data_IF_958052264392
#
_entry.id   IF_958052264392
#
_cell.length_a   1.000
_cell.length_b   1.000
_cell.length_c   1.000
_cell.angle_alpha   90.00
_cell.angle_beta   90.00
_cell.angle_gamma   90.00
#
_symmetry.space_group_name_H-M   'P 1'
#
loop_
_entity.id
_entity.type
_entity.pdbx_description
1 polymer ?
#
# COMPACT_ATOMS: atom_id res chain seq x y z
N UNK A 1 -15.40 13.68 4.72
CA UNK A 1 -14.78 12.31 4.79
C UNK A 1 -13.36 12.88 4.23
N UNK A 2 -12.24 11.83 5.07
CA UNK A 2 -10.83 12.06 4.44
C UNK A 2 -10.71 11.03 3.60
N UNK A 3 -10.15 11.48 2.32
CA UNK A 3 -10.10 10.38 1.50
C UNK A 3 -8.28 9.84 1.52
N UNK A 4 -8.20 8.57 1.37
CA UNK A 4 -6.63 7.90 0.99
C UNK A 4 -6.93 7.30 0.09
N UNK A 5 -5.50 6.75 -0.23
CA UNK A 5 -5.03 5.79 -1.32
C UNK A 5 -4.01 4.71 -0.42
N UNK A 6 -4.19 3.59 -0.88
CA UNK A 6 -3.32 2.74 -0.38
C UNK A 6 -2.68 1.51 -1.80
N UNK A 7 -1.37 1.44 -1.84
CA UNK A 7 -0.78 0.62 -2.84
C UNK A 7 -0.46 -0.61 -2.28
N UNK A 8 -0.73 -1.43 -3.33
CA UNK A 8 -0.38 -2.57 -2.71
C UNK A 8 0.32 -3.40 -4.33
N UNK A 9 1.86 -3.31 -4.41
CA UNK A 9 2.38 -3.81 -5.16
C UNK A 9 2.57 -5.24 -5.39
N UNK A 10 2.39 -6.23 -6.50
CA UNK A 10 2.50 -7.24 -6.67
C UNK A 10 3.84 -7.83 -7.08
N UNK A 11 4.24 -8.65 -6.45
CA UNK A 11 5.81 -9.52 -7.03
C UNK A 11 5.68 -10.76 -6.65
N UNK A 12 4.98 -11.75 -7.90
CA UNK A 12 4.53 -12.86 -7.47
C UNK A 12 3.51 -13.19 -6.63
N UNK A 13 4.22 -14.02 -5.71
CA UNK A 13 3.09 -14.25 -4.88
C UNK A 13 3.30 -13.54 -3.25
N UNK A 14 4.14 -12.38 -3.67
CA UNK A 14 4.38 -11.24 -2.57
C UNK A 14 4.02 -9.87 -2.83
N UNK A 15 4.19 -9.02 -1.59
CA UNK A 15 3.68 -7.35 -2.23
C UNK A 15 4.35 -6.66 -0.90
N UNK A 16 4.68 -5.69 -1.39
CA UNK A 16 5.35 -4.56 -0.79
C UNK A 16 4.60 -3.86 0.53
N UNK A 17 5.33 -4.21 1.65
CA UNK A 17 4.93 -3.60 2.81
C UNK A 17 6.23 -2.52 3.11
N UNK A 18 5.78 -0.95 4.03
CA UNK A 18 7.20 -0.31 4.32
C UNK A 18 6.63 -0.03 6.09
N UNK A 19 7.92 0.22 6.98
CA UNK A 19 7.49 0.19 8.29
C UNK A 19 8.04 1.53 8.81
N UNK A 20 6.97 2.43 9.25
CA UNK A 20 6.92 3.93 9.47
C UNK A 20 8.09 3.90 10.17
N UNK A 21 8.44 5.50 10.19
CA UNK A 21 9.69 5.09 11.49
C UNK A 21 9.65 5.62 12.68
N UNK A 22 11.06 5.39 13.19
CA UNK A 22 10.59 5.34 14.90
C UNK A 22 10.54 6.78 15.43
N UNK A 23 10.72 7.71 14.22
CA UNK A 23 10.49 8.90 14.92
C UNK A 23 9.22 10.06 14.59
N UNK A 24 8.23 8.72 13.83
CA UNK A 24 6.87 9.37 13.59
C UNK A 24 5.80 9.53 14.56
N UNK A 25 5.30 10.93 15.15
CA UNK A 25 4.32 10.70 15.90
C UNK A 25 3.14 9.97 15.86
N UNK A 26 2.93 9.35 14.87
CA UNK A 26 1.71 8.64 14.78
C UNK A 26 2.18 7.36 14.02
N UNK A 27 2.05 6.51 15.01
CA UNK A 27 2.18 5.07 15.27
C UNK A 27 3.60 4.52 14.30
N UNK A 28 4.44 4.48 15.01
CA UNK A 28 5.96 4.75 14.95
C UNK A 28 6.13 3.01 15.22
N UNK A 29 7.19 2.86 14.07
CA UNK A 29 7.06 1.24 14.10
C UNK A 29 6.34 0.86 13.16
N UNK A 30 5.13 0.54 13.33
CA UNK A 30 4.34 0.04 12.07
C UNK A 30 4.46 -0.12 10.78
N UNK A 31 3.98 -0.98 10.49
CA UNK A 31 4.08 -2.01 8.77
C UNK A 31 2.77 -0.82 8.14
N UNK A 32 2.61 -1.11 7.18
CA UNK A 32 2.11 -0.10 6.04
C UNK A 32 1.85 -0.83 5.39
N UNK A 33 0.47 -0.79 4.00
CA UNK A 33 0.64 -0.50 2.64
C UNK A 33 1.21 0.89 2.13
N UNK A 34 1.87 1.43 1.56
CA UNK A 34 2.42 2.50 0.94
C UNK A 34 1.52 3.50 0.36
N UNK A 35 1.16 4.56 0.67
CA UNK A 35 -0.35 5.29 0.32
C UNK A 35 -0.37 6.24 1.19
N UNK A 36 -1.42 7.44 1.07
CA UNK A 36 -1.70 8.58 1.93
C UNK A 36 -2.86 9.28 1.14
N UNK A 37 -2.81 10.48 1.93
CA UNK A 37 -4.08 11.38 1.53
C UNK A 37 -4.37 12.48 -0.06
N UNK A 38 -5.24 11.65 -0.57
CA UNK A 38 -5.51 12.73 -1.74
C UNK A 38 -5.66 14.02 -1.56
N UNK A 39 -4.65 14.36 -2.03
CA UNK A 39 -4.55 15.98 -2.38
C UNK A 39 -5.13 16.54 -3.09
N UNK A 40 -5.87 18.02 -2.88
CA UNK A 40 -6.34 18.86 -3.90
C UNK A 40 -6.09 18.41 -5.30
N UNK A 41 -5.04 18.89 -5.21
CA UNK A 41 -3.89 19.02 -6.62
C UNK A 41 -3.79 17.52 -7.55
N UNK A 42 -4.46 16.28 -6.82
CA UNK A 42 -4.51 15.17 -7.57
C UNK A 42 -6.17 15.27 -8.56
N UNK A 43 -6.13 14.59 -9.69
CA UNK A 43 -7.20 14.60 -10.58
C UNK A 43 -8.31 13.56 -10.25
N UNK A 44 -7.68 12.30 -10.08
CA UNK A 44 -7.52 10.76 -9.69
C UNK A 44 -7.43 10.30 -8.43
N UNK A 45 -8.03 9.60 -8.14
CA UNK A 45 -7.26 8.33 -7.20
C UNK A 45 -6.20 7.96 -7.58
N UNK A 46 -6.19 7.32 -9.04
CA UNK A 46 -5.36 6.54 -9.61
C UNK A 46 -3.67 7.82 -9.48
N UNK A 47 -4.16 8.86 -10.08
CA UNK A 47 -2.96 10.14 -10.08
C UNK A 47 -2.20 10.14 -8.73
N UNK A 48 -3.13 9.76 -7.53
CA UNK A 48 -3.31 10.07 -6.05
C UNK A 48 -1.85 9.07 -5.87
N UNK A 49 -2.12 7.49 -6.10
CA UNK A 49 -1.63 6.67 -5.61
C UNK A 49 0.19 6.42 -6.49
N UNK A 50 -0.01 7.14 -7.79
CA UNK A 50 1.35 7.21 -8.01
C UNK A 50 2.04 8.33 -7.60
N UNK A 51 1.34 9.13 -7.34
CA UNK A 51 2.07 10.25 -6.60
C UNK A 51 2.69 10.09 -5.30
N UNK A 52 2.08 9.46 -4.60
CA UNK A 52 2.52 9.11 -3.42
C UNK A 52 3.93 7.79 -3.44
N UNK A 53 3.20 7.04 -4.11
CA UNK A 53 4.62 5.90 -4.33
C UNK A 53 5.86 6.73 -4.73
N UNK A 54 5.52 7.44 -5.63
CA UNK A 54 6.72 8.29 -6.17
C UNK A 54 7.90 8.89 -4.88
N UNK A 55 6.78 9.71 -4.28
CA UNK A 55 7.18 10.20 -3.49
C UNK A 55 8.00 9.87 -2.08
N UNK A 56 7.41 8.39 -1.63
CA UNK A 56 7.50 7.90 -0.40
C UNK A 56 8.77 6.78 -0.44
N UNK A 57 8.59 6.38 -2.25
CA UNK A 57 9.87 5.35 -2.36
C UNK A 57 10.56 5.21 -3.62
N UNK A 58 10.01 6.65 -4.37
CA UNK A 58 10.90 6.94 -5.93
C UNK A 58 10.99 5.64 -6.75
N UNK A 59 9.67 4.87 -6.45
CA UNK A 59 8.87 4.23 -7.35
C UNK A 59 7.75 4.25 -8.31
N UNK A 60 7.84 4.40 -9.61
CA UNK A 60 6.99 4.53 -10.39
C UNK A 60 6.10 3.03 -11.23
N UNK A 61 4.75 3.44 -10.19
CA UNK A 61 4.03 2.08 -11.06
C UNK A 61 2.95 2.29 -11.70
N UNK A 62 1.81 1.28 -12.01
CA UNK A 62 1.00 0.91 -12.91
C UNK A 62 0.24 0.37 -11.94
N UNK A 63 -1.15 1.20 -12.21
CA UNK A 63 -2.36 1.16 -11.55
C UNK A 63 -2.97 -0.41 -12.02
N UNK A 64 -2.77 -1.22 -11.57
CA UNK A 64 -3.59 -2.50 -11.89
C UNK A 64 -4.72 -3.09 -11.98
N UNK A 65 -5.54 -2.59 -10.52
CA UNK A 65 -6.69 -2.59 -10.72
C UNK A 65 -7.20 -1.99 -9.17
N UNK A 66 -8.29 -1.29 -9.18
CA UNK A 66 -8.56 -0.48 -7.82
C UNK A 66 -9.83 -1.57 -7.39
N UNK A 67 -9.66 -1.60 -6.03
CA UNK A 67 -10.59 -2.57 -5.33
C UNK A 67 -11.44 -1.60 -5.08
N UNK A 68 -12.99 -2.38 -4.80
CA UNK A 68 -14.06 -1.08 -4.57
C UNK A 68 -14.03 -0.35 -3.62
N UNK A 69 -13.70 0.86 -3.67
CA UNK A 69 -13.34 1.61 -2.39
C UNK A 69 -14.82 1.45 -1.36
N UNK A 70 -13.80 1.71 0.27
CA UNK A 70 -15.01 1.79 1.42
C UNK A 70 -14.57 2.31 2.40
N UNK A 71 -15.48 3.11 3.12
CA UNK A 71 -15.24 3.35 4.23
C UNK A 71 -14.92 2.91 5.26
N UNK A 72 -13.87 3.26 6.12
CA UNK A 72 -13.24 2.76 7.04
C UNK A 72 -12.86 3.55 8.51
N UNK A 73 -13.79 3.83 9.20
CA UNK A 73 -13.54 4.55 10.63
C UNK A 73 -14.29 6.16 9.47
N UNK A 74 -13.06 7.28 9.90
CA UNK A 74 -13.12 8.64 9.02
C UNK A 74 -12.78 9.00 7.76
N UNK A 75 -12.14 7.73 7.40
CA UNK A 75 -11.91 7.67 5.94
C UNK A 75 -12.47 6.87 5.01
N UNK A 76 -12.18 7.35 3.41
CA UNK A 76 -12.92 6.59 2.49
C UNK A 76 -11.76 5.61 1.95
N UNK A 77 -11.45 4.78 2.13
CA UNK A 77 -10.23 4.26 1.14
C UNK A 77 -10.46 3.59 -0.14
N UNK A 78 -8.98 3.66 -1.01
CA UNK A 78 -9.04 3.46 -2.51
C UNK A 78 -7.61 2.22 -2.45
N UNK A 79 -8.06 1.00 -2.46
CA UNK A 79 -7.32 0.08 -2.04
C UNK A 79 -6.66 -0.12 -3.86
N UNK A 80 -5.58 -0.22 -4.15
CA UNK A 80 -5.04 -0.50 -5.80
C UNK A 80 -4.06 -1.47 -5.41
N UNK A 81 -4.39 -2.41 -6.56
CA UNK A 81 -3.22 -3.45 -6.84
C UNK A 81 -2.33 -2.67 -7.92
N UNK A 82 -1.36 -2.77 -7.57
CA UNK A 82 -0.12 -1.86 -8.27
C UNK A 82 0.83 -2.83 -8.45
N UNK A 83 1.51 -2.39 -10.38
CA UNK A 83 2.60 -3.59 -10.95
C UNK A 83 3.80 -2.37 -10.86
N UNK A 84 5.24 -3.08 -10.56
CA UNK A 84 5.80 -2.46 -10.70
C UNK A 84 6.08 -1.57 -12.29
N UNK A 85 6.59 -0.31 -12.34
CA UNK A 85 6.84 0.21 -13.69
C UNK A 85 9.01 0.53 -13.60
N UNK A 86 9.15 1.11 -12.96
CA UNK A 86 10.84 1.71 -12.61
C UNK A 86 11.04 2.35 -11.55
N UNK A 87 12.17 2.30 -11.19
CA UNK A 87 12.83 2.87 -10.19
C UNK A 87 13.14 1.57 -9.44
N UNK A 88 14.09 2.40 -8.25
CA UNK A 88 14.91 1.61 -7.14
C UNK A 88 14.15 2.05 -5.66
N UNK A 89 14.06 1.48 -5.37
CA UNK A 89 13.17 1.83 -3.79
C UNK A 89 14.29 2.73 -3.06
N UNK A 90 13.41 3.60 -2.48
CA UNK A 90 14.00 4.33 -1.54
C UNK A 90 13.28 5.01 -0.38
N UNK A 91 13.70 5.27 0.64
CA UNK A 91 13.68 5.25 1.96
C UNK A 91 13.30 6.38 2.71
N UNK A 92 12.13 7.44 1.80
CA UNK A 92 12.02 8.52 1.59
C UNK A 92 10.82 8.55 3.14
N UNK A 93 10.18 7.80 3.34
CA UNK A 93 9.26 8.08 4.28
C UNK A 93 8.98 6.73 5.43
N UNK A 94 9.98 5.73 4.93
CA UNK A 94 9.70 4.61 6.04
C UNK A 94 11.40 4.14 6.22
N UNK A 95 11.45 3.67 7.35
CA UNK A 95 13.05 2.88 7.33
C UNK A 95 13.32 1.39 7.03
N UNK A 96 11.95 0.96 6.80
CA UNK A 96 12.49 -0.41 5.82
C UNK A 96 11.48 -0.46 5.35
N UNK A 97 11.79 -1.12 4.01
CA UNK A 97 10.46 -1.91 3.18
C UNK A 97 11.17 -3.42 2.75
N UNK A 98 10.18 -4.41 2.69
CA UNK A 98 9.87 -5.75 2.87
C UNK A 98 8.61 -6.24 1.30
N UNK A 99 9.21 -7.35 0.89
CA UNK A 99 7.96 -7.85 0.45
C UNK A 99 7.85 -9.67 1.32
N UNK A 100 6.77 -9.54 1.26
CA UNK A 100 6.32 -10.76 2.04
C UNK A 100 4.87 -11.36 1.43
N UNK A 101 4.78 -12.70 1.95
CA UNK A 101 3.38 -13.39 1.46
C UNK A 101 2.14 -13.15 2.83
N UNK A 102 1.28 -13.62 2.18
CA UNK A 102 0.00 -13.22 3.07
C UNK A 102 0.07 -14.43 3.98
N UNK A 103 1.41 -15.58 3.89
CA UNK A 103 1.62 -16.65 5.50
C UNK A 103 2.15 -16.03 6.35
N UNK A 104 3.05 -13.99 6.16
CA UNK A 104 3.80 -14.24 7.12
C UNK A 104 3.19 -12.97 7.42
N UNK A 105 1.96 -12.42 7.39
CA UNK A 105 0.95 -10.94 8.14
C UNK A 105 0.67 -11.69 9.43
N UNK A 106 0.95 -12.14 10.07
CA UNK A 106 1.17 -12.15 11.07
C UNK A 106 2.48 -12.07 12.16
N UNK A 107 3.57 -11.89 11.33
CA UNK A 107 4.40 -11.77 11.45
C UNK A 107 5.58 -9.89 11.76
N UNK A 108 4.37 -9.35 11.18
CA UNK A 108 4.00 -7.40 11.14
C UNK A 108 3.34 -7.36 11.50
N UNK A 109 3.57 -5.67 12.48
CA UNK A 109 2.43 -5.22 13.48
C UNK A 109 1.93 -4.24 12.29
N UNK A 110 1.19 -4.26 11.80
CA UNK A 110 0.21 -3.64 10.62
C UNK A 110 -1.08 -2.03 11.45
N UNK A 111 -0.95 -1.25 10.34
CA UNK A 111 -1.91 0.10 10.62
C UNK A 111 -3.32 -0.41 10.43
N UNK A 112 -4.14 -0.19 11.61
CA UNK A 112 -5.65 -0.87 11.29
C UNK A 112 -5.87 -0.84 9.98
N UNK A 113 -5.61 0.35 8.97
CA UNK A 113 -6.58 0.14 7.66
C UNK A 113 -5.50 -0.57 6.95
N UNK A 114 -4.30 -0.42 6.87
CA UNK A 114 -3.13 -1.59 6.25
C UNK A 114 -4.00 -3.01 6.01
N UNK A 115 -4.23 -3.49 7.51
CA UNK A 115 -4.57 -4.82 8.23
C UNK A 115 -5.79 -5.46 7.35
N UNK A 116 -7.12 -4.09 7.32
CA UNK A 116 -8.24 -4.30 6.67
C UNK A 116 -7.87 -4.80 5.64
N UNK A 117 -7.26 -3.91 4.78
CA UNK A 117 -6.99 -3.65 3.19
C UNK A 117 -6.20 -5.42 2.81
N UNK A 118 -5.28 -5.70 3.69
CA UNK A 118 -4.59 -6.37 3.44
C UNK A 118 -5.40 -8.32 3.87
N UNK A 119 -6.75 -8.14 4.26
CA UNK A 119 -7.56 -9.14 4.78
C UNK A 119 -8.59 -9.51 3.14
N UNK A 120 -8.82 -8.07 2.99
CA UNK A 120 -9.45 -8.04 1.66
C UNK A 120 -9.11 -8.49 0.38
N UNK A 121 -8.03 -8.45 0.24
CA UNK A 121 -6.94 -9.07 -0.72
C UNK A 121 -7.07 -10.19 -0.52
N UNK A 122 -6.27 -10.78 0.50
CA UNK A 122 -6.03 -12.06 0.77
C UNK A 122 -7.54 -13.25 1.01
N UNK A 123 -8.40 -12.27 0.94
CA UNK A 123 -9.72 -13.09 1.09
C UNK A 123 -10.52 -13.00 -0.32
N UNK A 124 -10.20 -11.80 -1.34
CA UNK A 124 -11.01 -12.05 -2.25
C UNK A 124 -10.15 -11.70 -3.42
N UNK A 125 -8.88 -11.23 -3.70
CA UNK A 125 -8.17 -11.26 -4.66
C UNK A 125 -6.33 -11.80 -4.81
N UNK A 126 -6.88 -12.80 -3.83
CA UNK A 126 -5.74 -13.79 -4.10
C UNK A 126 -5.11 -14.12 -5.69
N UNK A 127 -6.29 -14.25 -6.53
CA UNK A 127 -6.01 -14.65 -7.89
C UNK A 127 -5.07 -13.20 -8.74
N UNK A 128 -4.76 -12.19 -8.47
CA UNK A 128 -3.87 -11.05 -8.34
C UNK A 128 -2.64 -11.48 -8.76
N UNK A 129 -2.43 -12.82 -7.86
CA UNK A 129 -1.19 -12.74 -7.41
C UNK A 129 -0.31 -14.15 -8.44
N UNK A 130 0.70 -13.92 -8.93
CA UNK A 130 1.48 -15.06 -9.48
C UNK A 130 1.74 -16.20 -8.17
N UNK A 131 1.43 -17.67 -8.77
CA UNK A 131 1.96 -18.73 -7.88
C UNK A 131 2.97 -19.02 -8.56
N UNK A 132 4.06 -19.40 -8.11
CA UNK A 132 5.18 -20.56 -8.69
C UNK A 132 4.63 -21.61 -8.51
N UNK A 133 4.87 -22.65 -9.58
CA UNK A 133 4.29 -23.75 -9.30
C UNK A 133 5.61 -24.53 -9.80
#
# INVERSE_FOLDING_TARGET
MIEIVTGTLINEDKFLIGQRTSDNPNLPNYWELPGGKIDPTDETPDHAIKREWKEELDIDVTTYHLIPPREMGEYMVYPFLLKYQSGKAKMNAHQEVRFITFDEINDYKFTSISQKVIHIIKNSYKLFFNKRT
#
